data_IF_796274898227
#
_entry.id   IF_796274898227
#
_cell.length_a   1.000
_cell.length_b   1.000
_cell.length_c   1.000
_cell.angle_alpha   90.00
_cell.angle_beta   90.00
_cell.angle_gamma   90.00
#
_symmetry.space_group_name_H-M   'P 1'
#
loop_
_entity.id
_entity.type
_entity.pdbx_description
1 polymer ?
#
# COMPACT_ATOMS: atom_id res chain seq x y z
N UNK A 1 10.45 15.12 -16.91
CA UNK A 1 9.58 14.33 -17.78
C UNK A 1 8.32 14.42 -17.82
N UNK A 2 7.73 14.75 -18.98
CA UNK A 2 6.11 15.12 -18.85
C UNK A 2 5.30 14.12 -19.14
N UNK A 3 4.54 13.84 -17.63
CA UNK A 3 3.26 12.90 -17.74
C UNK A 3 2.29 13.37 -18.68
N UNK A 4 2.13 12.65 -19.65
CA UNK A 4 0.93 13.04 -20.48
C UNK A 4 -0.50 12.53 -20.28
N UNK A 5 -1.43 13.28 -19.09
CA UNK A 5 -2.49 13.88 -18.85
C UNK A 5 -3.34 12.25 -18.33
N UNK A 6 -2.51 10.71 -17.96
CA UNK A 6 -3.02 10.30 -18.10
C UNK A 6 -2.69 9.47 -16.61
N UNK A 7 -3.71 9.23 -15.48
CA UNK A 7 -3.52 8.58 -14.20
C UNK A 7 -3.31 7.23 -14.36
N UNK A 8 -1.94 7.36 -13.39
CA UNK A 8 -1.41 5.56 -12.73
C UNK A 8 -2.42 4.85 -12.88
N UNK A 9 -2.65 3.35 -13.21
CA UNK A 9 -3.41 2.22 -12.26
C UNK A 9 -2.48 1.93 -11.28
N UNK A 10 -3.48 1.55 -10.14
CA UNK A 10 -2.49 1.31 -8.28
C UNK A 10 -2.29 -0.22 -8.70
N UNK A 11 -1.40 -0.76 -7.93
CA UNK A 11 -1.19 -1.92 -7.52
C UNK A 11 -0.72 -2.21 -6.16
N UNK A 12 -1.72 -2.50 -5.23
CA UNK A 12 -1.36 -2.71 -3.73
C UNK A 12 -0.32 -4.21 -3.74
N UNK A 13 0.59 -4.04 -2.56
CA UNK A 13 1.10 -5.83 -2.33
C UNK A 13 1.18 -5.62 -0.57
N UNK A 14 0.70 -6.67 -0.23
CA UNK A 14 0.48 -6.80 1.01
C UNK A 14 1.95 -8.55 1.51
N UNK A 15 2.29 -7.90 2.52
CA UNK A 15 3.17 -9.53 2.61
C UNK A 15 3.01 -10.30 3.49
N UNK A 16 3.67 -11.34 3.68
CA UNK A 16 3.33 -12.57 4.25
C UNK A 16 3.83 -12.43 5.82
N UNK A 17 3.68 -13.60 6.72
CA UNK A 17 3.30 -13.41 8.07
C UNK A 17 5.39 -13.03 8.60
N UNK A 18 5.58 -12.12 9.21
CA UNK A 18 6.68 -12.37 9.63
C UNK A 18 7.72 -11.48 8.33
N UNK A 19 7.16 -10.98 6.97
CA UNK A 19 7.65 -10.86 6.08
C UNK A 19 7.62 -9.28 5.91
N UNK A 20 8.56 -8.39 4.99
CA UNK A 20 8.65 -7.09 5.33
C UNK A 20 7.75 -6.59 3.49
N UNK A 21 7.56 -5.10 3.61
CA UNK A 21 6.88 -4.20 2.31
C UNK A 21 8.04 -4.40 1.07
N UNK A 22 9.30 -4.92 1.55
CA UNK A 22 10.16 -4.90 0.87
C UNK A 22 10.71 -6.13 -0.24
N UNK A 23 9.94 -7.18 -0.04
CA UNK A 23 10.13 -8.55 0.18
C UNK A 23 10.24 -8.75 -1.45
N UNK A 24 9.17 -8.03 -2.06
CA UNK A 24 9.11 -8.02 -3.28
C UNK A 24 9.08 -6.68 -4.59
N UNK A 25 10.40 -6.30 -3.77
CA UNK A 25 11.09 -5.37 -4.40
C UNK A 25 11.28 -5.42 -6.31
N UNK A 26 11.47 -6.57 -6.54
CA UNK A 26 11.82 -6.86 -7.98
C UNK A 26 10.63 -6.84 -8.69
N UNK A 27 9.50 -7.33 -8.05
CA UNK A 27 7.87 -7.07 -8.51
C UNK A 27 7.51 -5.52 -8.68
N UNK A 28 7.72 -5.27 -7.60
CA UNK A 28 7.27 -3.52 -7.44
C UNK A 28 8.04 -2.84 -8.37
N UNK A 29 9.26 -3.25 -8.68
CA UNK A 29 9.91 -2.40 -9.67
C UNK A 29 9.61 -2.75 -11.27
N UNK A 30 9.38 -3.90 -11.58
CA UNK A 30 8.97 -4.51 -12.71
C UNK A 30 7.24 -3.55 -13.46
N UNK A 31 6.51 -3.77 -12.11
CA UNK A 31 5.27 -3.48 -12.32
C UNK A 31 5.38 -1.86 -12.64
N UNK A 32 6.38 -1.49 -11.84
CA UNK A 32 6.51 0.39 -11.82
C UNK A 32 6.90 0.72 -13.32
N UNK A 33 7.92 0.02 -13.70
CA UNK A 33 8.51 0.62 -15.12
C UNK A 33 7.41 -0.29 -16.47
N UNK A 34 6.15 -0.78 -16.47
CA UNK A 34 5.26 -0.71 -16.56
C UNK A 34 4.31 0.86 -17.16
N UNK A 35 4.95 1.62 -16.04
CA UNK A 35 3.46 2.54 -15.67
C UNK A 35 2.56 2.25 -14.79
N UNK A 36 2.71 1.63 -14.13
CA UNK A 36 1.59 1.16 -12.11
C UNK A 36 2.38 1.86 -11.34
N UNK A 37 1.20 2.63 -10.48
CA UNK A 37 1.53 3.07 -9.06
C UNK A 37 1.36 1.77 -8.57
N UNK A 38 3.14 1.32 -7.66
CA UNK A 38 2.64 0.22 -6.75
C UNK A 38 2.66 0.65 -5.46
N UNK A 39 1.92 0.51 -3.96
CA UNK A 39 2.19 0.77 -3.20
C UNK A 39 1.95 -0.11 -2.23
N UNK A 40 3.02 -0.26 -1.40
CA UNK A 40 3.55 -1.36 -0.41
C UNK A 40 3.38 -0.96 1.21
N UNK A 41 2.55 -2.19 2.03
CA UNK A 41 2.35 -1.54 3.44
C UNK A 41 3.01 -2.31 4.12
N UNK A 42 3.77 -2.09 5.19
CA UNK A 42 3.82 -2.50 6.61
C UNK A 42 2.99 -3.02 7.60
N UNK A 43 2.14 -4.29 7.84
CA UNK A 43 1.43 -4.33 8.92
C UNK A 43 2.23 -4.73 10.13
N UNK A 44 1.58 -3.24 10.56
CA UNK A 44 2.87 -3.03 12.19
C UNK A 44 2.33 -4.43 13.09
N UNK A 45 3.25 -4.52 13.68
CA UNK A 45 3.48 -6.11 15.02
C UNK A 45 3.64 -7.07 14.35
N UNK A 46 3.31 -7.63 13.03
CA UNK A 46 3.74 -8.41 11.88
C UNK A 46 5.92 -8.15 11.36
N UNK A 47 5.86 -6.65 11.18
CA UNK A 47 6.84 -6.70 10.37
C UNK A 47 7.63 -5.08 11.39
N UNK A 48 8.89 -5.50 10.95
CA UNK A 48 9.66 -3.89 11.15
C UNK A 48 8.93 -2.71 10.94
N UNK A 49 8.88 -2.14 11.78
CA UNK A 49 7.93 -0.45 11.11
C UNK A 49 8.32 0.58 11.89
N UNK A 50 8.75 1.56 10.83
CA UNK A 50 9.03 2.75 11.78
C UNK A 50 8.22 3.86 11.19
N UNK A 51 7.85 4.48 12.39
CA UNK A 51 6.74 5.57 12.40
C UNK A 51 7.21 6.80 12.59
N UNK A 52 7.11 8.08 11.69
CA UNK A 52 6.85 9.70 11.74
C UNK A 52 8.11 9.65 12.66
N UNK A 53 7.80 9.37 13.83
CA UNK A 53 8.49 9.89 15.43
C UNK A 53 9.73 9.25 15.47
N UNK A 54 10.21 8.38 14.47
CA UNK A 54 11.53 7.58 14.80
C UNK A 54 11.27 6.25 15.36
N UNK A 55 9.68 6.37 16.05
CA UNK A 55 9.56 4.95 17.04
C UNK A 55 9.87 3.60 15.97
N UNK A 56 10.31 2.61 16.60
CA UNK A 56 10.49 1.26 15.47
C UNK A 56 9.76 0.39 16.30
N UNK A 57 8.50 -0.57 15.99
CA UNK A 57 7.76 -1.82 16.10
C UNK A 57 8.84 -2.60 15.41
N UNK A 58 8.85 -3.97 16.28
CA UNK A 58 8.91 -4.94 15.81
C UNK A 58 8.20 -6.16 15.58
N UNK A 59 7.88 -7.05 15.15
CA UNK A 59 7.19 -8.31 15.21
C UNK A 59 7.40 -8.71 16.60
N UNK A 60 5.93 -8.87 17.22
CA UNK A 60 6.07 -9.01 18.57
C UNK A 60 4.88 -10.35 18.56
N UNK A 61 4.34 -10.48 20.41
CA UNK A 61 3.60 -11.62 20.36
C UNK A 61 1.79 -11.43 20.35
N UNK A 62 1.61 -9.90 19.50
CA UNK A 62 0.30 -9.28 19.06
C UNK A 62 -0.28 -10.38 18.20
N UNK A 63 -1.52 -11.11 18.61
CA UNK A 63 -1.92 -11.89 17.14
C UNK A 63 -2.02 -11.26 15.93
N UNK A 64 -1.42 -11.46 14.77
CA UNK A 64 -2.14 -10.44 13.74
C UNK A 64 -2.97 -11.59 12.75
N UNK A 65 -3.64 -11.33 12.48
CA UNK A 65 -4.66 -12.15 11.33
C UNK A 65 -4.53 -11.92 10.14
N UNK A 66 -5.10 -12.53 9.02
CA UNK A 66 -5.42 -12.12 7.80
C UNK A 66 -6.53 -10.72 7.55
N UNK A 67 -7.22 -10.83 8.33
CA UNK A 67 -8.63 -10.17 8.34
C UNK A 67 -8.11 -8.90 9.11
N UNK A 68 -6.90 -8.27 10.04
CA UNK A 68 -6.16 -7.33 10.62
C UNK A 68 -5.42 -6.84 9.27
N UNK A 69 -4.71 -7.73 8.44
CA UNK A 69 -3.58 -6.81 7.02
C UNK A 69 -4.92 -6.76 6.34
N UNK A 70 -6.11 -7.12 6.35
CA UNK A 70 -7.04 -6.59 5.41
C UNK A 70 -8.00 -5.24 5.76
N UNK A 71 -7.95 -5.12 6.95
CA UNK A 71 -8.32 -3.65 7.66
C UNK A 71 -7.37 -3.05 7.65
N UNK A 72 -6.30 -2.69 7.59
CA UNK A 72 -4.88 -2.41 6.90
C UNK A 72 -4.71 -1.55 5.47
N UNK A 73 -5.16 -2.87 4.68
CA UNK A 73 -5.52 -2.42 3.41
C UNK A 73 -6.32 -1.50 2.75
N UNK A 74 -7.58 -1.77 3.29
CA UNK A 74 -8.43 -0.71 3.17
C UNK A 74 -8.42 0.29 3.81
N UNK A 75 -7.39 0.69 4.70
CA UNK A 75 -7.27 2.15 5.25
C UNK A 75 -6.36 2.57 4.22
N UNK A 76 -5.41 1.57 3.55
CA UNK A 76 -4.31 2.37 2.96
C UNK A 76 -4.91 2.70 1.66
N UNK A 77 -6.32 2.11 0.77
CA UNK A 77 -6.89 2.12 -0.29
C UNK A 77 -7.63 3.71 0.32
N UNK A 78 -8.34 3.91 0.92
CA UNK A 78 -8.54 5.47 1.78
C UNK A 78 -7.81 6.34 1.36
N UNK A 79 -6.43 5.84 1.49
CA UNK A 79 -5.40 6.85 1.60
C UNK A 79 -4.94 7.40 0.29
N UNK A 80 -5.20 5.75 -0.90
CA UNK A 80 -4.34 6.19 -2.08
C UNK A 80 -5.76 6.92 -2.87
N UNK A 81 -6.97 6.75 -2.54
CA UNK A 81 -8.06 7.67 -2.91
C UNK A 81 -8.29 9.32 -2.59
N UNK A 82 -7.55 9.27 -1.11
CA UNK A 82 -7.40 10.87 -0.57
C UNK A 82 -6.23 11.61 -1.98
N UNK A 83 -5.01 10.64 -2.08
CA UNK A 83 -3.75 10.72 -3.39
C UNK A 83 -4.63 11.47 -4.41
N UNK A 84 -5.25 10.60 -4.73
CA UNK A 84 -5.90 10.49 -5.98
C UNK A 84 -7.31 12.03 -6.34
N UNK A 85 -7.55 12.14 -5.48
CA UNK A 85 -8.29 13.52 -5.50
C UNK A 85 -7.53 14.71 -5.30
N UNK A 86 -5.94 14.90 -4.93
CA UNK A 86 -5.35 15.40 -4.32
C UNK A 86 -5.13 15.99 -2.78
N UNK A 87 -5.24 15.24 -2.01
CA UNK A 87 -5.51 15.66 -0.80
C UNK A 87 -4.03 14.68 -0.37
N UNK A 88 -3.10 15.23 1.06
CA UNK A 88 -2.04 14.23 1.55
C UNK A 88 -2.26 14.12 2.30
N UNK A 89 -2.10 12.27 2.57
CA UNK A 89 -2.48 11.65 3.73
C UNK A 89 -1.56 11.20 4.66
N UNK A 90 -0.33 12.45 4.40
CA UNK A 90 1.24 12.32 5.38
C UNK A 90 0.43 12.66 6.70
N UNK A 91 1.09 11.78 8.08
CA UNK A 91 0.57 12.30 9.81
C UNK A 91 1.35 13.43 9.59
N UNK A 92 1.98 14.03 9.50
CA UNK A 92 2.88 15.03 9.86
C UNK A 92 2.48 15.79 8.69
N UNK A 93 1.90 16.39 7.77
CA UNK A 93 2.00 16.86 6.30
C UNK A 93 2.92 17.13 5.97
N UNK A 94 4.27 16.28 5.85
CA UNK A 94 5.14 16.22 4.58
C UNK A 94 5.19 16.66 3.29
N UNK A 95 5.81 17.38 2.31
CA UNK A 95 5.40 17.87 0.84
C UNK A 95 5.56 16.19 0.46
N UNK A 96 4.55 15.73 -0.52
CA UNK A 96 4.53 14.32 -1.12
C UNK A 96 5.78 14.91 -2.42
N UNK A 97 6.13 13.73 -3.22
CA UNK A 97 6.66 13.94 -4.50
C UNK A 97 6.24 14.85 -5.32
N UNK A 98 6.34 15.52 -6.47
CA UNK A 98 5.77 17.19 -6.85
C UNK A 98 5.00 15.50 -8.21
N UNK A 99 4.14 15.95 -8.45
CA UNK A 99 3.28 14.98 -9.49
C UNK A 99 2.54 13.97 -8.81
N UNK A 100 2.80 13.92 -7.88
CA UNK A 100 1.94 12.25 -6.64
C UNK A 100 -0.01 12.93 -6.68
N UNK A 101 0.34 13.78 -6.35
CA UNK A 101 -1.35 14.29 -5.71
C UNK A 101 -2.23 14.05 -7.27
N UNK A 102 -3.55 13.92 -7.59
CA UNK A 102 -3.66 13.54 -8.75
C UNK A 102 -3.44 12.77 -9.69
N UNK A 103 -1.91 11.95 -9.64
CA UNK A 103 -1.74 10.89 -10.33
C UNK A 103 -2.04 9.56 -10.37
N UNK A 104 -2.64 9.46 -9.71
CA UNK A 104 -3.20 7.88 -9.20
C UNK A 104 -4.68 7.90 -9.89
N UNK A 105 -5.22 6.75 -10.49
CA UNK A 105 -6.43 5.95 -11.16
C UNK A 105 -6.93 5.77 -10.13
N UNK A 106 -8.24 5.94 -9.43
CA UNK A 106 -8.58 5.16 -8.09
C UNK A 106 -10.18 4.28 -9.01
N UNK A 107 -9.92 4.33 -10.37
CA UNK A 107 -11.17 3.52 -11.20
C UNK A 107 -10.48 2.10 -11.76
N UNK A 108 -8.99 2.35 -11.38
CA UNK A 108 -8.19 1.03 -11.94
C UNK A 108 -7.25 0.44 -10.64
N UNK A 109 -7.88 -0.07 -9.66
CA UNK A 109 -6.90 -0.93 -8.77
C UNK A 109 -6.92 -2.60 -8.93
N UNK A 110 -5.64 -2.90 -8.39
CA UNK A 110 -4.91 -4.03 -8.44
C UNK A 110 -4.90 -4.39 -6.76
N UNK A 111 -4.76 -5.48 -6.65
CA UNK A 111 -3.73 -6.03 -5.39
C UNK A 111 -3.61 -7.58 -5.44
N UNK A 112 -2.13 -7.59 -4.83
CA UNK A 112 -1.43 -8.77 -4.84
C UNK A 112 -0.54 -8.93 -3.31
N UNK A 113 -0.65 -10.29 -3.15
CA UNK A 113 -0.01 -10.73 -1.61
C UNK A 113 0.24 -11.80 -1.22
N UNK A 114 1.50 -12.29 -1.01
CA UNK A 114 2.05 -13.78 -0.50
C UNK A 114 1.44 -14.11 0.56
N UNK A 115 1.25 -15.36 0.65
CA UNK A 115 0.60 -16.44 2.09
C UNK A 115 -0.37 -15.81 3.10
N UNK A 116 0.23 -14.95 4.07
CA UNK A 116 -1.15 -14.44 4.73
C UNK A 116 -1.51 -13.13 4.41
N UNK A 117 -0.48 -11.80 3.91
CA UNK A 117 -1.24 -10.92 2.39
C UNK A 117 -1.82 -11.23 1.47
N UNK A 118 -1.36 -12.40 0.98
CA UNK A 118 -2.71 -13.32 0.02
C UNK A 118 -3.91 -13.36 0.37
N UNK A 119 -4.32 -14.25 1.94
CA UNK A 119 -5.45 -14.21 2.23
C UNK A 119 -6.22 -12.62 2.79
N UNK A 120 -5.29 -12.24 3.15
CA UNK A 120 -5.75 -10.65 3.29
C UNK A 120 -5.91 -9.63 2.22
N UNK A 121 -4.99 -9.74 1.30
CA UNK A 121 -5.61 -9.55 -0.56
C UNK A 121 -7.26 -9.95 -0.83
N UNK A 122 -7.67 -11.52 -0.81
CA UNK A 122 -8.78 -11.83 -0.88
C UNK A 122 -10.14 -11.53 -0.33
N UNK A 123 -9.30 -11.21 1.04
CA UNK A 123 -11.02 -10.96 2.05
C UNK A 123 -10.95 -9.39 2.36
N UNK A 124 -9.80 -8.29 1.55
CA UNK A 124 -9.62 -6.99 1.16
C UNK A 124 -10.88 -7.18 -0.22
N UNK A 125 -10.81 -8.05 -1.20
CA UNK A 125 -11.06 -7.74 -2.54
C UNK A 125 -12.53 -8.25 -2.49
N UNK A 126 -13.14 -9.01 -2.02
CA UNK A 126 -14.22 -9.84 -1.24
C UNK A 126 -15.52 -8.49 -0.56
N UNK A 127 -14.95 -7.68 0.57
CA UNK A 127 -15.33 -6.97 1.14
C UNK A 127 -15.54 -5.46 0.88
N UNK A 128 -14.34 -4.95 -0.31
CA UNK A 128 -14.42 -3.68 -0.98
C UNK A 128 -14.40 -4.01 -2.17
N UNK A 129 -15.37 -3.03 -2.62
CA UNK A 129 -15.87 -3.17 -3.90
C UNK A 129 -14.57 -2.14 -5.24
N UNK A 130 -14.09 -0.90 -4.83
CA UNK A 130 -13.11 -0.61 -5.33
C UNK A 130 -11.74 -0.85 -6.23
#
# INVERSE_FOLDING_TARGET
MHHTGRRLPIIVYSHGSGSHRSDHTIMVQELASHGFAVVTVDHAHDTFTEFPDGRVVTPDDVPMYPRDFAADLRFLLDCVEGLAVGRNPDVDGKALPQGLLGALDPQRIGAFGCSKGGTATALTTLADRR
#
